data_IF_013989230880
#
_entry.id   IF_013989230880
#
_cell.length_a   1.000
_cell.length_b   1.000
_cell.length_c   1.000
_cell.angle_alpha   90.00
_cell.angle_beta   90.00
_cell.angle_gamma   90.00
#
_symmetry.space_group_name_H-M   'P 1'
#
loop_
_entity.id
_entity.type
_entity.pdbx_description
1 polymer ?
#
# COMPACT_ATOMS: atom_id res chain seq x y z
N UNK A 1 43.65 -28.25 -42.15
CA UNK A 1 44.07 -28.73 -43.81
C UNK A 1 43.94 -30.28 -44.26
N UNK A 2 43.18 -30.51 -45.39
CA UNK A 2 42.92 -29.58 -46.53
C UNK A 2 41.43 -29.75 -46.04
N UNK A 3 40.21 -28.37 -47.15
CA UNK A 3 40.81 -28.04 -48.54
C UNK A 3 39.03 -27.58 -48.61
N UNK A 4 38.76 -25.99 -48.80
CA UNK A 4 38.65 -25.49 -50.10
C UNK A 4 37.36 -26.03 -50.31
N UNK A 5 36.10 -25.34 -51.05
CA UNK A 5 36.35 -24.10 -51.85
C UNK A 5 34.73 -24.18 -52.34
N UNK A 6 34.23 -22.98 -52.15
CA UNK A 6 33.29 -22.32 -52.91
C UNK A 6 32.63 -23.00 -54.20
N UNK A 7 31.41 -21.99 -54.04
CA UNK A 7 30.50 -21.71 -55.64
C UNK A 7 28.81 -21.65 -55.44
N UNK A 8 28.30 -20.03 -54.76
CA UNK A 8 28.26 -19.11 -56.27
C UNK A 8 27.16 -19.32 -56.70
N UNK A 9 25.80 -18.71 -56.83
CA UNK A 9 24.46 -18.85 -57.61
C UNK A 9 23.95 -17.66 -57.37
N UNK A 10 24.25 -16.91 -58.16
CA UNK A 10 24.04 -15.70 -58.73
C UNK A 10 22.47 -15.42 -59.29
N UNK A 11 21.55 -14.59 -58.87
CA UNK A 11 20.58 -14.14 -59.31
C UNK A 11 19.63 -12.80 -59.15
N UNK A 12 20.33 -12.23 -60.39
CA UNK A 12 19.90 -10.63 -60.80
C UNK A 12 18.41 -10.48 -60.34
N UNK A 13 17.89 -9.52 -60.06
CA UNK A 13 16.49 -8.72 -59.70
C UNK A 13 15.87 -8.36 -60.85
N UNK A 14 14.96 -8.09 -60.70
CA UNK A 14 14.41 -6.69 -60.96
C UNK A 14 13.93 -5.24 -60.15
N UNK A 15 14.70 -4.37 -60.53
CA UNK A 15 14.03 -3.00 -59.84
C UNK A 15 12.62 -2.92 -60.34
N UNK A 16 12.25 -1.96 -59.04
CA UNK A 16 10.82 -0.81 -59.60
C UNK A 16 10.62 0.10 -58.72
N UNK A 17 10.56 0.77 -58.43
CA UNK A 17 9.58 2.38 -57.72
C UNK A 17 10.06 2.06 -56.39
N UNK A 18 10.81 2.94 -55.72
CA UNK A 18 10.51 4.31 -55.67
C UNK A 18 9.94 5.20 -55.28
N UNK A 19 9.79 5.19 -53.61
CA UNK A 19 8.78 6.01 -52.93
C UNK A 19 9.39 7.30 -52.62
N UNK A 20 9.41 8.52 -53.02
CA UNK A 20 9.75 9.31 -52.39
C UNK A 20 9.67 9.96 -51.07
N UNK A 21 11.33 10.27 -50.01
CA UNK A 21 11.45 10.75 -48.85
C UNK A 21 11.12 12.39 -49.51
N UNK A 22 10.10 13.09 -48.57
CA UNK A 22 9.84 14.41 -48.83
C UNK A 22 10.15 14.73 -47.37
N UNK A 23 11.08 15.55 -46.96
CA UNK A 23 11.56 16.37 -46.18
C UNK A 23 10.48 17.77 -46.03
N UNK A 24 9.43 17.85 -45.03
CA UNK A 24 9.00 19.11 -44.94
C UNK A 24 10.08 19.48 -43.49
N UNK A 25 10.02 20.72 -43.67
CA UNK A 25 10.86 21.75 -42.50
C UNK A 25 10.41 21.79 -41.84
N UNK A 26 11.07 22.03 -40.50
CA UNK A 26 11.04 22.91 -39.33
C UNK A 26 9.46 22.78 -38.58
N UNK A 27 9.89 21.37 -37.59
CA UNK A 27 9.78 22.72 -35.83
C UNK A 27 10.53 22.45 -34.84
N UNK A 28 11.01 23.20 -34.86
CA UNK A 28 12.11 23.87 -33.90
C UNK A 28 11.64 23.07 -32.67
N UNK A 29 12.15 22.08 -32.11
CA UNK A 29 12.04 21.61 -30.72
C UNK A 29 12.97 22.34 -29.99
N UNK A 30 11.58 22.76 -29.30
CA UNK A 30 12.29 23.77 -27.81
C UNK A 30 12.63 22.78 -26.69
N UNK A 31 13.51 23.12 -25.95
CA UNK A 31 14.01 22.48 -24.21
C UNK A 31 13.28 23.34 -23.66
N UNK A 32 12.06 21.99 -22.86
CA UNK A 32 11.05 23.00 -21.87
C UNK A 32 11.99 22.77 -20.75
N UNK A 33 12.54 24.15 -20.47
CA UNK A 33 12.96 24.22 -18.67
C UNK A 33 12.04 23.76 -18.19
N UNK A 34 12.26 23.10 -17.00
CA UNK A 34 11.74 22.98 -15.77
C UNK A 34 11.46 24.06 -14.92
N UNK A 35 10.31 24.90 -15.33
CA UNK A 35 10.03 26.08 -14.27
C UNK A 35 8.79 25.59 -13.28
N UNK A 36 8.93 25.36 -12.44
CA UNK A 36 8.29 26.05 -11.08
C UNK A 36 6.34 25.35 -10.70
N UNK A 37 6.13 24.51 -10.36
CA UNK A 37 4.85 24.45 -9.65
C UNK A 37 4.48 22.96 -9.86
N UNK A 38 4.89 22.16 -9.58
CA UNK A 38 4.39 20.39 -9.49
C UNK A 38 4.34 19.86 -8.67
N UNK A 39 2.93 20.44 -7.91
CA UNK A 39 2.23 19.51 -6.48
C UNK A 39 2.06 18.39 -6.87
N UNK A 40 3.16 17.79 -6.05
CA UNK A 40 3.22 16.07 -5.98
C UNK A 40 2.08 15.70 -6.20
N UNK A 41 1.50 14.54 -7.26
CA UNK A 41 0.43 14.04 -7.55
C UNK A 41 0.46 12.80 -6.36
N UNK A 42 -0.43 13.27 -5.59
CA UNK A 42 -1.05 12.33 -3.98
C UNK A 42 -0.83 10.65 -4.89
N UNK A 43 -0.36 9.70 -3.67
CA UNK A 43 -0.74 8.52 -4.49
C UNK A 43 -2.02 8.14 -4.42
N UNK A 44 -2.27 7.72 -6.11
CA UNK A 44 -3.78 7.58 -6.38
C UNK A 44 -4.76 6.51 -5.75
N UNK A 45 -3.77 5.46 -5.01
CA UNK A 45 -5.02 4.98 -4.10
C UNK A 45 -4.44 5.28 -2.60
N UNK A 46 -4.39 6.74 -2.25
CA UNK A 46 -4.42 7.16 -0.61
C UNK A 46 -5.45 8.38 -1.00
N UNK A 47 -7.04 7.85 -1.61
CA UNK A 47 -7.60 9.08 -1.39
C UNK A 47 -8.29 9.73 0.25
N UNK A 48 -7.63 9.20 1.26
CA UNK A 48 -7.81 9.65 2.39
C UNK A 48 -6.32 9.89 3.43
N UNK A 49 -6.20 11.51 2.20
CA UNK A 49 -4.59 12.04 2.84
C UNK A 49 -4.62 12.15 4.38
N UNK A 50 -5.50 12.01 5.30
CA UNK A 50 -5.43 11.60 6.31
C UNK A 50 -5.50 10.56 7.31
N UNK A 51 -5.54 9.22 6.49
CA UNK A 51 -5.26 8.03 7.34
C UNK A 51 -5.27 7.01 5.80
N UNK A 52 -4.08 6.42 5.73
CA UNK A 52 -3.43 5.59 4.07
C UNK A 52 -4.22 3.78 4.75
N UNK A 53 -4.28 4.06 6.10
CA UNK A 53 -4.69 2.19 6.42
C UNK A 53 -6.29 2.30 5.62
N UNK A 54 -6.84 3.25 5.53
CA UNK A 54 -8.44 2.48 5.46
C UNK A 54 -8.28 2.59 3.76
N UNK A 55 -7.23 2.84 3.20
CA UNK A 55 -6.98 2.45 2.00
C UNK A 55 -5.67 1.48 0.98
N UNK A 56 -5.16 0.85 2.10
CA UNK A 56 -4.20 -0.49 2.09
C UNK A 56 -4.41 -1.98 2.96
N UNK A 57 -4.81 -1.70 4.08
CA UNK A 57 -5.01 -3.43 4.45
C UNK A 57 -3.38 -3.93 4.74
N UNK A 58 -2.35 -3.12 4.35
CA UNK A 58 -1.10 -4.73 3.86
C UNK A 58 -0.48 -4.93 5.30
N UNK A 59 -0.43 -4.34 6.60
CA UNK A 59 -0.14 -4.83 7.79
C UNK A 59 -1.32 -6.03 8.48
N UNK A 60 -2.51 -5.96 7.94
CA UNK A 60 -3.76 -7.27 8.47
C UNK A 60 -3.27 -8.26 7.53
N UNK A 61 -2.93 -8.07 6.28
CA UNK A 61 -3.03 -9.20 5.27
C UNK A 61 -1.42 -9.78 5.48
N UNK A 62 -0.40 -9.38 6.64
CA UNK A 62 0.55 -9.98 6.86
C UNK A 62 1.50 -10.24 8.12
N UNK A 63 1.37 -9.44 9.10
CA UNK A 63 1.99 -9.82 10.24
C UNK A 63 0.79 -11.04 11.38
N UNK A 64 1.60 -11.96 11.97
CA UNK A 64 0.99 -12.36 13.02
C UNK A 64 0.59 -11.65 14.23
N UNK A 65 -0.45 -11.27 14.49
CA UNK A 65 -0.99 -10.57 15.13
C UNK A 65 -0.77 -11.02 16.93
N UNK A 66 0.35 -11.16 17.34
CA UNK A 66 0.28 -12.14 18.39
C UNK A 66 0.38 -11.25 19.77
N UNK A 67 -0.10 -11.39 20.92
CA UNK A 67 -0.23 -10.45 21.70
C UNK A 67 -0.71 -10.96 23.28
N UNK A 68 -0.92 -10.54 24.23
CA UNK A 68 -0.63 -10.76 25.94
C UNK A 68 -2.47 -11.51 25.94
N UNK A 69 -2.91 -12.53 26.34
CA UNK A 69 -3.79 -13.13 26.62
C UNK A 69 -4.77 -12.13 27.79
N UNK A 70 -4.49 -11.50 28.48
CA UNK A 70 -5.07 -10.73 29.16
C UNK A 70 -5.78 -9.18 28.76
N UNK A 71 -5.45 -9.58 27.44
CA UNK A 71 -6.18 -7.95 26.37
C UNK A 71 -7.54 -9.04 25.92
N UNK A 72 -7.51 -10.19 25.89
CA UNK A 72 -8.81 -10.70 25.41
C UNK A 72 -10.18 -10.52 26.07
N UNK A 73 -10.80 -10.06 25.65
CA UNK A 73 -12.35 -9.63 26.81
C UNK A 73 -12.91 -10.58 27.59
N UNK A 74 -12.78 -10.52 28.84
CA UNK A 74 -13.58 -11.27 29.84
C UNK A 74 -13.78 -10.82 31.09
N UNK A 75 -14.08 -11.82 32.06
CA UNK A 75 -14.11 -11.39 33.33
C UNK A 75 -12.98 -10.20 33.98
N UNK A 76 -11.76 -10.87 33.71
CA UNK A 76 -10.90 -10.66 34.06
C UNK A 76 -10.33 -8.88 33.53
N UNK A 77 -10.67 -8.59 32.22
CA UNK A 77 -10.45 -7.12 31.42
C UNK A 77 -10.59 -7.30 29.98
N UNK A 78 -9.42 -6.84 29.60
CA UNK A 78 -9.52 -6.69 27.87
C UNK A 78 -10.58 -6.39 27.45
N UNK A 79 -10.02 -6.22 25.81
CA UNK A 79 -11.11 -5.62 24.76
C UNK A 79 -11.20 -6.01 23.85
N UNK A 80 -10.42 -7.25 23.52
CA UNK A 80 -10.10 -7.63 21.67
C UNK A 80 -11.25 -8.92 21.74
N UNK A 81 -12.40 -9.01 21.23
CA UNK A 81 -13.30 -10.24 21.66
C UNK A 81 -12.63 -11.87 21.43
N UNK A 82 -12.88 -12.58 21.93
CA UNK A 82 -12.49 -13.65 22.57
C UNK A 82 -13.16 -14.71 20.89
N UNK A 83 -13.98 -14.45 20.17
CA UNK A 83 -14.30 -15.35 19.11
C UNK A 83 -13.27 -14.73 17.65
N UNK A 84 -12.44 -14.02 18.19
CA UNK A 84 -11.47 -13.86 16.68
C UNK A 84 -10.71 -13.49 17.21
N UNK A 85 -10.29 -14.59 17.97
CA UNK A 85 -8.69 -14.89 18.83
C UNK A 85 -8.21 -16.51 18.54
N UNK A 86 -6.82 -17.14 18.27
CA UNK A 86 -6.45 -18.18 18.74
C UNK A 86 -5.32 -18.64 19.85
N UNK A 87 -5.74 -18.87 20.94
CA UNK A 87 -4.83 -19.47 21.58
C UNK A 87 -3.38 -19.63 21.58
N UNK A 88 -2.48 -19.06 21.51
CA UNK A 88 -0.88 -20.09 20.83
C UNK A 88 0.10 -20.58 21.84
N UNK A 89 -0.29 -19.54 23.56
CA UNK A 89 0.42 -20.72 24.56
C UNK A 89 -0.52 -20.35 25.64
N UNK A 90 -0.11 -20.47 27.14
CA UNK A 90 -0.45 -20.03 27.96
C UNK A 90 -0.98 -18.48 28.01
N UNK A 91 -0.11 -17.89 27.90
CA UNK A 91 0.53 -16.10 27.95
C UNK A 91 -0.16 -16.01 26.80
N UNK A 92 0.38 -16.50 25.79
CA UNK A 92 -0.10 -15.45 24.49
C UNK A 92 -1.22 -16.21 23.17
N UNK A 93 -1.91 -14.79 22.80
CA UNK A 93 -2.93 -15.45 21.80
C UNK A 93 -2.04 -14.55 20.75
N UNK A 94 -3.29 -14.74 19.36
CA UNK A 94 -2.98 -13.86 18.23
C UNK A 94 -4.31 -13.69 17.73
N UNK A 95 -5.09 -13.03 16.64
CA UNK A 95 -5.90 -12.61 16.01
C UNK A 95 -6.00 -14.34 14.85
N UNK A 96 -7.10 -14.89 15.00
CA UNK A 96 -7.61 -15.52 14.15
C UNK A 96 -7.19 -15.44 12.46
N UNK A 97 -6.57 -16.05 11.92
CA UNK A 97 -6.36 -16.17 10.40
C UNK A 97 -4.93 -15.62 10.25
N UNK A 98 -4.32 -14.92 11.75
CA UNK A 98 -2.81 -14.52 11.39
C UNK A 98 -1.79 -15.40 12.03
N UNK A 99 -2.28 -16.88 12.38
CA UNK A 99 -1.69 -17.81 13.54
C UNK A 99 0.17 -18.08 12.35
N UNK A 100 0.29 -18.13 11.44
CA UNK A 100 1.43 -18.28 10.73
C UNK A 100 2.24 -17.28 9.87
N UNK A 101 1.23 -16.05 10.30
CA UNK A 101 1.50 -14.38 9.31
C UNK A 101 1.60 -15.56 7.79
N UNK A 102 1.71 -14.10 7.03
CA UNK A 102 1.67 -14.03 5.35
C UNK A 102 0.64 -13.75 5.13
N UNK A 103 -1.19 -14.20 6.19
CA UNK A 103 -2.45 -14.43 5.65
C UNK A 103 -3.15 -13.44 6.85
N UNK A 104 -4.52 -13.01 6.29
CA UNK A 104 -5.63 -11.92 5.94
C UNK A 104 -6.06 -11.97 7.49
N UNK A 105 -5.87 -11.50 8.64
CA UNK A 105 -6.68 -11.29 10.10
C UNK A 105 -8.26 -11.48 9.47
N UNK A 106 -9.04 -12.14 10.73
CA UNK A 106 -10.29 -11.96 10.74
C UNK A 106 -11.00 -10.91 10.64
N UNK A 107 -10.67 -10.14 11.15
CA UNK A 107 -10.95 -8.85 11.59
C UNK A 107 -11.12 -7.56 10.22
N UNK A 108 -10.42 -7.85 9.25
CA UNK A 108 -10.36 -7.42 8.41
C UNK A 108 -11.43 -7.07 7.37
N UNK A 109 -11.72 -6.22 6.66
CA UNK A 109 -13.19 -6.20 6.22
C UNK A 109 -12.87 -5.44 4.84
N UNK A 110 -13.23 -5.39 3.98
CA UNK A 110 -13.00 -4.70 2.77
C UNK A 110 -11.63 -5.38 1.69
N UNK A 111 -11.15 -5.37 0.33
CA UNK A 111 -10.13 -5.43 -0.11
C UNK A 111 -9.14 -4.98 -0.65
N UNK A 112 -8.06 -5.30 -0.49
CA UNK A 112 -6.10 -5.30 0.04
C UNK A 112 -6.36 -3.89 -1.30
N UNK A 113 -5.89 -2.90 -0.93
CA UNK A 113 -5.52 -1.57 -1.81
C UNK A 113 -6.95 -1.09 -2.54
N UNK A 114 -7.62 -1.11 -1.82
CA UNK A 114 -8.89 -0.41 -2.04
C UNK A 114 -9.26 0.23 -0.72
N UNK A 115 -10.41 1.03 -1.18
CA UNK A 115 -11.22 2.15 -0.19
C UNK A 115 -11.88 1.54 0.53
N UNK A 116 -12.52 1.96 1.54
CA UNK A 116 -13.27 1.55 2.32
C UNK A 116 -12.77 -0.04 3.27
N UNK A 117 -11.47 0.26 2.92
CA UNK A 117 -10.98 -1.20 3.53
C UNK A 117 -10.78 -0.91 5.24
N UNK A 118 -10.98 -1.95 6.29
CA UNK A 118 -11.03 -1.50 7.54
C UNK A 118 -11.06 -2.77 8.45
N UNK A 119 -10.66 -2.39 10.08
CA UNK A 119 -10.98 -3.51 10.78
C UNK A 119 -12.21 -3.40 11.65
N UNK A 120 -13.34 -4.38 11.43
CA UNK A 120 -14.19 -4.13 12.19
C UNK A 120 -14.30 -4.30 13.57
N UNK A 121 -13.19 -4.59 14.77
CA UNK A 121 -12.77 -4.06 15.73
C UNK A 121 -11.87 -3.25 16.26
N UNK A 122 -11.87 -1.66 15.43
CA UNK A 122 -10.58 -1.02 15.21
C UNK A 122 -10.39 -0.49 16.89
N UNK A 123 -11.63 0.15 17.39
CA UNK A 123 -11.30 0.11 18.69
C UNK A 123 -11.22 -0.48 20.16
N UNK A 124 -11.26 -1.67 19.67
CA UNK A 124 -10.73 -3.09 20.32
C UNK A 124 -9.56 -3.81 19.47
N UNK A 125 -9.03 -3.70 19.00
CA UNK A 125 -7.56 -3.58 18.73
C UNK A 125 -6.74 -4.23 20.33
N UNK A 126 -5.95 -5.53 19.69
CA UNK A 126 -4.82 -5.59 20.47
C UNK A 126 -3.69 -4.54 20.50
N UNK A 127 -3.15 -4.27 21.22
CA UNK A 127 -1.87 -3.28 21.77
C UNK A 127 -0.52 -3.33 20.48
N UNK A 128 -0.29 -4.15 19.76
CA UNK A 128 0.45 -4.80 18.60
C UNK A 128 -0.16 -3.82 17.24
N UNK A 129 -1.70 -3.62 17.12
CA UNK A 129 -2.05 -3.14 16.09
C UNK A 129 -2.47 -2.10 16.22
N UNK A 130 -2.28 -1.25 17.45
CA UNK A 130 -2.61 0.00 17.69
C UNK A 130 -1.26 0.68 17.67
N UNK A 131 0.04 0.13 18.27
CA UNK A 131 1.44 0.84 18.45
C UNK A 131 1.83 0.83 17.44
N UNK A 132 1.35 -0.21 16.03
CA UNK A 132 2.37 0.38 14.58
C UNK A 132 1.48 1.74 13.97
N UNK A 133 2.35 1.90 13.84
CA UNK A 133 2.15 3.37 12.77
C UNK A 133 2.55 3.18 11.40
N UNK A 134 2.14 3.67 10.86
CA UNK A 134 2.33 3.89 9.37
C UNK A 134 4.17 4.94 9.06
N UNK A 135 3.68 6.16 10.14
CA UNK A 135 5.07 6.82 10.12
C UNK A 135 5.20 6.96 11.01
N UNK A 136 6.34 7.37 11.38
CA UNK A 136 7.49 7.11 12.80
C UNK A 136 7.27 8.88 13.30
N UNK A 137 7.75 8.79 14.48
CA UNK A 137 7.76 10.47 15.37
C UNK A 137 7.70 11.63 14.41
N UNK A 138 9.00 11.66 13.54
CA UNK A 138 9.81 12.31 13.08
C UNK A 138 8.73 13.20 11.97
N UNK A 139 7.76 12.23 11.06
CA UNK A 139 6.82 12.05 10.20
C UNK A 139 7.12 11.38 8.82
N UNK A 140 8.45 10.96 8.67
CA UNK A 140 9.03 9.92 7.94
C UNK A 140 8.54 8.72 7.56
N UNK A 141 7.98 7.99 6.87
CA UNK A 141 7.28 6.80 6.75
C UNK A 141 7.93 5.93 6.86
N UNK A 142 7.12 4.63 8.16
CA UNK A 142 7.43 3.78 8.65
C UNK A 142 7.93 3.01 7.80
N UNK A 143 9.25 2.41 7.59
CA UNK A 143 10.14 1.11 6.70
C UNK A 143 9.29 -0.32 6.61
N UNK A 144 8.62 -0.62 7.81
CA UNK A 144 7.76 -1.79 7.74
C UNK A 144 6.40 -1.74 6.99
N UNK A 145 6.14 -0.02 7.24
CA UNK A 145 4.77 0.18 6.66
C UNK A 145 5.19 0.04 5.37
N UNK A 146 6.35 0.53 4.40
CA UNK A 146 6.60 0.73 2.92
C UNK A 146 7.08 -0.48 2.51
N UNK A 147 7.72 -1.49 3.43
CA UNK A 147 8.02 -2.60 2.84
C UNK A 147 6.74 -3.83 2.73
N UNK A 148 5.63 -3.43 3.03
CA UNK A 148 4.49 -4.13 3.30
C UNK A 148 3.43 -3.67 2.26
N UNK A 149 3.48 -2.50 2.31
CA UNK A 149 2.71 -1.84 0.96
C UNK A 149 3.23 -1.81 -0.20
N UNK A 150 4.39 -2.11 -0.38
CA UNK A 150 5.18 -2.47 -1.88
C UNK A 150 5.10 -3.84 -2.22
N UNK A 151 4.87 -5.10 -1.16
CA UNK A 151 4.76 -6.08 -1.41
C UNK A 151 3.18 -6.22 -1.84
N UNK A 152 2.25 -5.26 -2.19
CA UNK A 152 0.89 -5.20 -2.44
C UNK A 152 0.68 -4.52 -3.97
N UNK A 153 1.76 -4.13 -3.89
CA UNK A 153 1.87 -3.16 -5.04
C UNK A 153 1.53 -1.89 -5.09
N UNK A 154 0.84 -1.73 -3.70
CA UNK A 154 1.02 0.13 -3.28
C UNK A 154 2.39 1.21 -3.79
N UNK A 155 1.96 2.08 -3.99
CA UNK A 155 2.42 3.12 -3.96
C UNK A 155 3.53 4.03 -2.60
N UNK A 156 4.85 4.21 -2.50
CA UNK A 156 4.99 4.51 -1.17
C UNK A 156 4.34 5.40 -0.60
N UNK A 157 4.08 5.69 0.91
CA UNK A 157 3.57 7.16 1.45
C UNK A 157 5.08 8.02 1.44
N UNK A 158 4.31 9.40 1.12
CA UNK A 158 5.48 10.39 1.11
C UNK A 158 5.36 10.91 2.96
N UNK A 159 6.38 11.42 3.44
CA UNK A 159 6.81 11.97 4.79
C UNK A 159 5.33 13.13 5.08
N UNK A 160 4.50 12.24 6.30
CA UNK A 160 3.73 13.01 6.77
C UNK A 160 4.13 14.74 7.27
N UNK A 161 3.79 15.59 6.25
CA UNK A 161 4.02 17.12 6.52
C UNK A 161 2.90 17.27 8.32
N UNK A 162 3.67 17.76 9.17
CA UNK A 162 3.04 18.25 10.04
C UNK A 162 2.23 19.76 10.56
N UNK A 163 1.97 20.39 8.75
CA UNK A 163 0.44 21.03 8.91
C UNK A 163 -0.21 20.38 9.86
N UNK A 164 -0.42 19.91 10.73
CA UNK A 164 -1.53 19.70 11.43
C UNK A 164 -2.12 21.12 12.34
N UNK A 165 -2.29 22.63 11.56
CA UNK A 165 -2.78 23.46 12.03
C UNK A 165 -3.86 22.79 12.59
N UNK A 166 -4.16 22.92 13.64
CA UNK A 166 -5.39 22.74 15.07
C UNK A 166 -6.33 24.15 14.65
N UNK A 167 -6.67 23.97 13.06
CA UNK A 167 -7.69 24.87 12.80
C UNK A 167 -9.04 24.16 12.58
N UNK A 168 -9.54 23.15 13.70
CA UNK A 168 -10.78 22.79 13.99
C UNK A 168 -11.46 21.95 13.26
N UNK A 169 -11.39 22.05 11.96
CA UNK A 169 -12.09 21.57 10.57
C UNK A 169 -12.06 20.23 10.45
N UNK A 170 -11.12 19.24 10.86
CA UNK A 170 -10.81 18.18 10.69
C UNK A 170 -11.62 17.49 11.70
N UNK A 171 -12.84 16.96 11.49
CA UNK A 171 -13.23 15.42 12.00
C UNK A 171 -12.20 14.47 12.57
N UNK A 172 -12.38 14.02 13.60
CA UNK A 172 -11.69 12.98 14.49
C UNK A 172 -11.50 11.87 13.14
N UNK A 173 -10.13 11.79 12.74
CA UNK A 173 -9.94 10.42 11.27
C UNK A 173 -10.03 8.65 12.22
N UNK A 174 -10.37 8.58 12.79
CA UNK A 174 -10.65 7.19 13.55
C UNK A 174 -12.27 6.94 12.93
N UNK A 175 -12.44 5.58 12.75
CA UNK A 175 -13.53 5.22 12.01
C UNK A 175 -14.72 5.26 12.99
N UNK A 176 -15.75 5.75 12.74
CA UNK A 176 -16.91 6.04 14.16
C UNK A 176 -17.21 5.51 15.43
N UNK A 177 -16.95 5.06 16.39
CA UNK A 177 -17.18 4.50 17.32
C UNK A 177 -18.94 3.75 17.36
N UNK A 178 -18.60 2.81 17.60
CA UNK A 178 -19.73 1.87 18.15
C UNK A 178 -20.96 2.32 18.74
N UNK A 179 -21.47 3.62 18.78
CA UNK A 179 -22.18 4.64 19.03
C UNK A 179 -22.64 5.85 18.78
N UNK A 180 -21.71 6.36 17.43
CA UNK A 180 -22.16 7.63 16.57
C UNK A 180 -22.81 7.47 15.78
N UNK A 181 -23.56 6.46 15.38
CA UNK A 181 -24.71 6.15 14.85
C UNK A 181 -25.83 6.64 15.58
N UNK A 182 -26.46 8.09 15.43
CA UNK A 182 -27.82 7.95 15.79
C UNK A 182 -28.67 6.74 15.67
N UNK A 183 -30.05 6.77 16.62
CA UNK A 183 -30.96 5.75 15.99
C UNK A 183 -32.10 6.96 15.12
#
# INVERSE_FOLDING_TARGET
>A
MPARSSRSGDAQRPRLSGNHATTASGIKAQALSPAEGARRRAAANDTSAANPCLSCGACCAHFRVSFYCGEIAGESGGTVPPELVTQVSPLRACMKGTEYGGRRCVALRGELGHDGIHCAIYEQRPTPCREFQAWLDDGTPNPDCQRLRKAIGLQPLAPRTDDDGDDGLHPNTNPPRRGDVAA
#
